data_IF_307848323893
#
_entry.id   IF_307848323893
#
_cell.length_a   1.000
_cell.length_b   1.000
_cell.length_c   1.000
_cell.angle_alpha   90.00
_cell.angle_beta   90.00
_cell.angle_gamma   90.00
#
_symmetry.space_group_name_H-M   'P 1'
#
loop_
_entity.id
_entity.type
_entity.pdbx_description
1 polymer ?
#
# COMPACT_ATOMS: atom_id res chain seq x y z
N UNK A 1 -31.92 26.20 -20.80
CA UNK A 1 -30.98 25.05 -21.49
C UNK A 1 -29.76 24.80 -20.26
N UNK A 2 -30.43 24.90 -18.83
CA UNK A 2 -29.25 24.44 -17.60
C UNK A 2 -30.03 23.18 -16.70
N UNK A 3 -30.81 22.29 -17.12
CA UNK A 3 -31.27 21.26 -16.48
C UNK A 3 -30.79 19.66 -16.91
N UNK A 4 -29.89 20.17 -17.81
CA UNK A 4 -29.69 18.57 -18.67
C UNK A 4 -28.07 18.31 -17.84
N UNK A 5 -27.27 19.26 -17.52
CA UNK A 5 -25.82 19.47 -16.87
C UNK A 5 -26.10 18.47 -15.64
N UNK A 6 -26.87 18.97 -14.82
CA UNK A 6 -27.02 18.43 -13.11
C UNK A 6 -27.17 16.85 -13.53
N UNK A 7 -28.03 16.41 -14.03
CA UNK A 7 -28.54 14.74 -14.32
C UNK A 7 -27.02 13.64 -14.83
N UNK A 8 -26.26 14.37 -15.77
CA UNK A 8 -25.14 13.37 -16.17
C UNK A 8 -24.09 13.69 -15.17
N UNK A 9 -23.28 14.79 -14.52
CA UNK A 9 -22.99 14.87 -13.10
C UNK A 9 -23.09 13.75 -12.45
N UNK A 10 -24.34 13.43 -12.07
CA UNK A 10 -24.58 12.77 -10.95
C UNK A 10 -24.92 11.24 -11.25
N UNK A 11 -25.48 10.94 -12.80
CA UNK A 11 -24.85 9.09 -12.80
C UNK A 11 -23.61 9.14 -13.54
N UNK A 12 -23.07 10.20 -13.42
CA UNK A 12 -21.09 9.24 -13.49
C UNK A 12 -20.43 9.24 -12.50
N UNK A 13 -21.19 10.28 -11.25
CA UNK A 13 -20.48 9.66 -9.90
C UNK A 13 -21.02 9.14 -9.18
N UNK A 14 -22.61 8.07 -9.59
CA UNK A 14 -23.48 7.21 -8.97
C UNK A 14 -22.85 6.04 -9.58
N UNK A 15 -22.18 5.99 -10.62
CA UNK A 15 -21.60 4.76 -11.72
C UNK A 15 -20.20 4.59 -10.85
N UNK A 16 -19.41 5.64 -10.63
CA UNK A 16 -17.69 5.87 -9.68
C UNK A 16 -18.31 5.24 -8.64
N UNK A 17 -18.98 5.74 -7.44
CA UNK A 17 -19.42 5.04 -6.00
C UNK A 17 -19.88 3.62 -6.33
N UNK A 18 -20.91 3.19 -7.04
CA UNK A 18 -21.13 1.84 -7.06
C UNK A 18 -20.02 0.97 -7.83
N UNK A 19 -19.01 1.17 -8.58
CA UNK A 19 -17.84 0.90 -8.71
C UNK A 19 -17.24 0.31 -7.43
N UNK A 20 -16.63 1.39 -6.99
CA UNK A 20 -15.92 1.83 -5.37
C UNK A 20 -16.04 0.70 -4.99
N UNK A 21 -18.22 0.69 -4.63
CA UNK A 21 -18.51 -0.22 -3.15
C UNK A 21 -18.17 -1.48 -3.63
N UNK A 22 -18.01 -2.00 -5.31
CA UNK A 22 -18.21 -3.09 -5.44
C UNK A 22 -16.97 -3.33 -5.43
N UNK A 23 -15.67 -2.94 -5.37
CA UNK A 23 -14.59 -3.11 -5.30
C UNK A 23 -13.80 -3.47 -3.70
N UNK A 24 -14.56 -2.50 -2.82
CA UNK A 24 -14.31 -2.68 -1.37
C UNK A 24 -15.09 -3.34 -0.66
N UNK A 25 -16.08 -3.91 -1.32
CA UNK A 25 -17.09 -5.54 -1.12
C UNK A 25 -16.45 -6.66 -1.67
N UNK A 26 -15.66 -6.39 -2.44
CA UNK A 26 -15.24 -7.54 -2.67
C UNK A 26 -13.79 -7.48 -2.04
N UNK A 27 -12.96 -6.88 -2.09
CA UNK A 27 -11.45 -6.24 -0.68
C UNK A 27 -11.95 -6.95 0.33
N UNK A 28 -13.30 -6.56 1.55
CA UNK A 28 -13.64 -7.25 2.55
C UNK A 28 -14.29 -8.58 2.39
N UNK A 29 -14.99 -9.45 1.34
CA UNK A 29 -14.64 -10.55 0.92
C UNK A 29 -13.15 -11.50 1.30
N UNK A 30 -12.39 -11.26 0.54
CA UNK A 30 -11.37 -11.45 0.49
C UNK A 30 -10.85 -11.28 1.78
N UNK A 31 -11.08 -10.54 2.85
CA UNK A 31 -10.28 -10.64 4.12
C UNK A 31 -10.93 -10.91 5.19
N UNK A 32 -12.64 -11.28 4.67
CA UNK A 32 -12.84 -11.96 6.03
C UNK A 32 -12.97 -13.34 5.65
N UNK A 33 -12.94 -14.16 4.32
CA UNK A 33 -12.57 -15.14 3.56
C UNK A 33 -10.79 -15.56 4.75
N UNK A 34 -10.18 -14.59 4.41
CA UNK A 34 -8.92 -14.98 5.20
C UNK A 34 -8.40 -15.29 6.40
N UNK A 35 -9.40 -14.15 6.83
CA UNK A 35 -9.96 -14.63 8.34
C UNK A 35 -10.26 -15.30 8.97
N UNK A 36 -10.96 -15.81 8.44
CA UNK A 36 -12.24 -16.93 8.85
C UNK A 36 -11.92 -18.09 8.45
N UNK A 37 -11.63 -18.89 7.26
CA UNK A 37 -11.33 -19.70 6.11
C UNK A 37 -9.34 -20.12 6.86
N UNK A 38 -9.12 -19.04 7.23
CA UNK A 38 -7.11 -19.15 7.25
C UNK A 38 -6.59 -19.32 8.48
N UNK A 39 -7.06 -17.93 8.79
CA UNK A 39 -6.59 -17.64 10.36
C UNK A 39 -6.80 -18.09 11.61
N UNK A 40 -8.02 -18.02 11.55
CA UNK A 40 -8.62 -18.67 13.00
C UNK A 40 -8.47 -19.93 13.08
N UNK A 41 -8.80 -20.80 11.93
CA UNK A 41 -8.62 -22.39 11.89
C UNK A 41 -7.02 -22.62 12.62
N UNK A 42 -5.92 -22.18 11.76
CA UNK A 42 -4.45 -22.12 12.33
C UNK A 42 -4.36 -21.57 13.49
N UNK A 43 -5.04 -20.98 14.24
CA UNK A 43 -4.29 -20.61 15.53
C UNK A 43 -3.24 -19.47 15.44
N UNK A 44 -3.42 -18.61 13.67
CA UNK A 44 -2.42 -17.66 13.65
C UNK A 44 -3.31 -16.27 14.42
N UNK A 45 -1.97 -15.26 14.50
CA UNK A 45 -2.56 -13.99 14.90
C UNK A 45 -1.82 -13.18 13.93
N UNK A 46 -2.64 -11.89 13.85
CA UNK A 46 -1.52 -10.97 13.03
C UNK A 46 -1.50 -9.77 14.06
N UNK A 47 -0.50 -8.41 13.09
CA UNK A 47 -1.03 -7.15 13.81
C UNK A 47 -1.90 -6.67 13.03
N UNK A 48 -2.42 -5.18 13.61
CA UNK A 48 -3.91 -4.55 13.54
C UNK A 48 -4.81 -4.91 14.06
N UNK A 49 -6.37 -4.45 14.31
CA UNK A 49 -7.06 -4.68 14.89
C UNK A 49 -7.33 -6.19 15.00
N UNK A 50 -7.16 -6.98 13.98
CA UNK A 50 -7.43 -7.74 13.64
C UNK A 50 -6.89 -8.95 14.84
N UNK A 51 -5.46 -8.42 15.22
CA UNK A 51 -4.78 -9.12 16.15
C UNK A 51 -4.90 -8.78 17.43
N UNK A 52 -5.53 -7.49 18.11
CA UNK A 52 -6.22 -7.34 19.08
C UNK A 52 -7.45 -7.93 19.46
N UNK A 53 -7.98 -8.09 18.44
CA UNK A 53 -9.62 -9.15 18.53
C UNK A 53 -8.86 -10.31 18.81
N UNK A 54 -7.95 -10.97 18.02
CA UNK A 54 -7.67 -12.36 18.26
C UNK A 54 -7.16 -12.39 19.94
N UNK A 55 -6.06 -11.77 20.46
CA UNK A 55 -5.65 -11.76 21.56
C UNK A 55 -7.00 -11.32 22.49
N UNK A 56 -7.98 -10.90 22.27
CA UNK A 56 -9.45 -10.53 23.32
C UNK A 56 -9.81 -12.08 23.07
N UNK A 57 -10.18 -12.66 22.22
CA UNK A 57 -10.98 -13.92 21.46
C UNK A 57 -10.14 -15.20 22.81
N UNK A 58 -9.11 -14.56 23.31
CA UNK A 58 -8.17 -16.36 24.12
C UNK A 58 -8.87 -15.86 25.28
N UNK A 59 -9.30 -14.95 25.91
CA UNK A 59 -10.01 -14.43 27.28
C UNK A 59 -11.70 -13.89 27.31
N UNK A 60 -12.00 -14.04 26.08
CA UNK A 60 -13.51 -13.46 25.79
C UNK A 60 -14.05 -14.46 24.80
N UNK A 61 -14.89 -15.77 25.31
CA UNK A 61 -15.70 -16.55 24.71
C UNK A 61 -16.64 -16.03 24.10
N UNK A 62 -16.29 -15.98 22.62
CA UNK A 62 -17.33 -14.30 22.06
C UNK A 62 -16.99 -14.94 20.58
N UNK A 63 -18.15 -14.62 19.18
CA UNK A 63 -17.36 -14.53 18.13
C UNK A 63 -16.27 -13.60 17.36
N UNK A 64 -15.52 -13.86 16.71
CA UNK A 64 -14.51 -12.76 15.83
C UNK A 64 -15.55 -11.42 15.70
N UNK A 65 -16.23 -11.55 15.03
CA UNK A 65 -17.08 -10.26 14.56
C UNK A 65 -17.63 -9.77 15.29
N UNK A 66 -18.13 -10.31 16.55
CA UNK A 66 -18.52 -9.48 17.59
C UNK A 66 -17.48 -8.55 18.59
N UNK A 67 -17.30 -9.42 18.47
CA UNK A 67 -15.27 -8.78 18.54
C UNK A 67 -14.70 -7.86 18.02
N UNK A 68 -15.03 -7.67 16.53
CA UNK A 68 -14.12 -6.81 15.95
C UNK A 68 -15.45 -5.81 15.85
N UNK A 69 -16.60 -5.90 15.78
CA UNK A 69 -17.44 -4.88 15.98
C UNK A 69 -17.04 -4.17 17.19
N UNK A 70 -17.04 -4.59 18.16
CA UNK A 70 -16.62 -3.94 19.67
C UNK A 70 -15.64 -2.89 19.32
N UNK A 71 -14.64 -3.45 18.98
CA UNK A 71 -13.35 -2.72 18.66
C UNK A 71 -13.22 -1.66 18.09
N UNK A 72 -13.94 -1.83 16.57
CA UNK A 72 -14.25 -0.69 15.37
C UNK A 72 -14.95 0.36 16.46
N UNK A 73 -15.74 -0.29 17.05
CA UNK A 73 -16.98 0.91 17.47
C UNK A 73 -16.01 1.77 18.67
N UNK A 74 -14.99 1.53 19.53
CA UNK A 74 -14.55 1.74 20.38
C UNK A 74 -13.42 2.91 19.31
N UNK A 75 -12.77 2.54 18.79
CA UNK A 75 -11.57 3.07 17.54
C UNK A 75 -12.83 4.15 16.77
N UNK A 76 -13.53 4.27 16.43
CA UNK A 76 -15.02 5.35 16.05
C UNK A 76 -14.90 6.53 16.47
N UNK A 77 -15.59 5.88 17.87
CA UNK A 77 -15.73 6.88 19.07
C UNK A 77 -14.39 7.71 18.97
N UNK A 78 -12.85 6.87 19.60
CA UNK A 78 -11.85 8.00 19.66
C UNK A 78 -11.37 8.58 18.32
N UNK A 79 -11.60 8.66 16.91
CA UNK A 79 -11.99 9.23 15.87
C UNK A 79 -12.85 10.53 15.88
N UNK A 80 -14.13 10.00 16.06
CA UNK A 80 -14.61 11.66 16.51
C UNK A 80 -14.04 12.42 17.43
N UNK A 81 -13.88 12.09 18.39
CA UNK A 81 -13.42 13.01 19.44
C UNK A 81 -12.14 13.07 19.28
N UNK A 82 -10.54 12.54 18.25
CA UNK A 82 -9.64 13.31 18.63
C UNK A 82 -9.22 13.61 17.02
N UNK A 83 -10.25 12.94 15.98
CA UNK A 83 -9.80 13.60 14.67
C UNK A 83 -11.36 14.27 14.16
N UNK A 84 -12.11 14.05 14.94
CA UNK A 84 -12.96 15.01 14.34
C UNK A 84 -14.17 14.10 13.36
N UNK A 85 -15.28 14.96 12.84
CA UNK A 85 -16.86 14.27 11.96
C UNK A 85 -15.82 14.01 10.76
N UNK A 86 -14.91 14.95 10.43
CA UNK A 86 -15.05 14.78 8.88
C UNK A 86 -14.23 13.37 8.34
N UNK A 87 -12.80 13.00 9.38
CA UNK A 87 -12.15 11.76 9.28
C UNK A 87 -13.27 10.53 9.60
N UNK A 88 -13.95 10.82 10.53
CA UNK A 88 -14.97 9.52 11.05
C UNK A 88 -15.95 9.72 9.57
N UNK A 89 -16.39 9.87 8.93
CA UNK A 89 -17.11 10.24 7.83
C UNK A 89 -16.34 9.33 6.77
N UNK A 90 -14.83 9.26 6.12
CA UNK A 90 -14.37 8.77 5.01
C UNK A 90 -14.31 7.25 5.83
N UNK A 91 -14.29 6.44 7.02
CA UNK A 91 -13.93 5.45 7.03
C UNK A 91 -14.96 4.61 7.46
N UNK A 92 -16.19 5.58 8.10
CA UNK A 92 -17.17 4.48 8.70
C UNK A 92 -18.22 3.79 7.94
N UNK A 93 -17.69 3.54 6.58
CA UNK A 93 -18.33 2.79 5.65
C UNK A 93 -17.78 1.60 5.55
N UNK A 94 -16.38 1.34 5.66
CA UNK A 94 -15.62 0.10 5.80
C UNK A 94 -15.69 -0.20 6.90
N UNK A 95 -15.71 0.49 8.25
CA UNK A 95 -16.07 0.37 9.72
C UNK A 95 -17.37 -0.73 9.71
N UNK A 96 -18.32 -0.24 8.89
CA UNK A 96 -19.54 -1.13 9.23
C UNK A 96 -19.32 -2.59 7.90
N UNK A 97 -19.11 -2.25 7.13
CA UNK A 97 -19.41 -3.31 5.58
C UNK A 97 -18.01 -4.54 6.29
N UNK A 98 -16.74 -3.98 6.67
CA UNK A 98 -15.86 -4.95 6.91
C UNK A 98 -16.44 -5.87 8.16
N UNK A 99 -16.96 -5.92 9.00
CA UNK A 99 -17.46 -6.75 10.12
C UNK A 99 -18.89 -7.33 9.84
N UNK A 100 -19.66 -6.92 9.01
CA UNK A 100 -20.78 -7.59 8.25
C UNK A 100 -20.08 -8.69 7.60
N UNK A 101 -19.54 -8.29 6.71
CA UNK A 101 -19.13 -9.36 5.99
C UNK A 101 -18.33 -10.36 7.06
N UNK A 102 -17.51 -10.65 7.38
CA UNK A 102 -16.72 -10.98 8.85
C UNK A 102 -17.94 -11.49 9.09
N UNK A 103 -19.36 -11.60 10.05
CA UNK A 103 -20.03 -12.26 10.67
C UNK A 103 -20.50 -13.01 9.39
N UNK A 104 -20.79 -13.04 8.13
CA UNK A 104 -21.55 -13.72 7.39
C UNK A 104 -20.52 -14.91 7.03
N UNK A 105 -19.25 -14.95 6.65
CA UNK A 105 -18.11 -15.16 6.73
C UNK A 105 -18.15 -16.47 7.85
N UNK A 106 -18.32 -16.53 9.20
CA UNK A 106 -18.45 -17.22 10.42
C UNK A 106 -19.52 -18.37 10.36
N UNK A 107 -20.44 -17.89 9.75
CA UNK A 107 -21.42 -18.70 9.46
C UNK A 107 -21.40 -19.99 8.74
N UNK A 108 -20.30 -19.18 7.55
CA UNK A 108 -20.47 -20.48 7.06
C UNK A 108 -19.42 -21.77 7.15
N UNK A 109 -19.20 -21.51 8.47
CA UNK A 109 -17.78 -22.22 8.75
C UNK A 109 -16.75 -23.17 7.80
N UNK A 110 -16.19 -22.62 7.32
CA UNK A 110 -15.80 -22.84 6.10
C UNK A 110 -14.18 -23.10 6.32
N UNK A 111 -13.32 -24.11 6.23
CA UNK A 111 -11.78 -23.85 6.13
C UNK A 111 -11.23 -24.11 4.96
N UNK A 112 -10.05 -23.74 4.97
CA UNK A 112 -9.26 -23.45 3.69
C UNK A 112 -8.44 -24.78 3.69
N UNK A 113 -7.86 -24.61 4.61
CA UNK A 113 -6.47 -25.95 4.82
C UNK A 113 -6.90 -27.60 5.70
N UNK A 114 -7.18 -28.44 4.79
CA UNK A 114 -7.03 -29.67 5.55
C UNK A 114 -6.41 -30.35 6.35
N UNK A 115 -5.53 -30.18 6.82
CA UNK A 115 -4.36 -29.91 7.74
C UNK A 115 -3.57 -28.65 8.16
N UNK A 116 -3.44 -28.36 9.40
CA UNK A 116 -3.24 -27.34 10.06
C UNK A 116 -1.61 -26.77 9.69
N UNK A 117 -1.56 -26.39 8.81
CA UNK A 117 -0.22 -25.99 8.31
C UNK A 117 0.28 -23.93 8.37
N UNK A 118 0.64 -24.09 9.62
CA UNK A 118 0.78 -22.26 9.96
C UNK A 118 1.58 -21.68 9.27
N UNK A 119 2.70 -22.27 8.72
CA UNK A 119 3.31 -21.30 7.28
C UNK A 119 2.33 -21.03 5.95
N UNK A 120 1.65 -22.12 6.34
CA UNK A 120 1.09 -22.10 4.88
C UNK A 120 -0.23 -21.18 5.08
N UNK A 121 -0.47 -20.77 6.07
CA UNK A 121 -1.93 -20.30 6.50
C UNK A 121 -1.10 -18.48 6.68
N UNK A 122 -0.16 -18.68 7.27
CA UNK A 122 0.93 -17.04 7.67
C UNK A 122 1.32 -16.91 5.78
N UNK A 123 1.39 -17.18 4.93
CA UNK A 123 1.67 -16.66 3.73
C UNK A 123 0.54 -16.60 3.03
N UNK A 124 -0.64 -17.00 2.81
CA UNK A 124 -2.10 -16.91 2.45
C UNK A 124 -3.19 -15.64 3.01
N UNK A 125 -2.55 -15.86 4.09
CA UNK A 125 -3.70 -14.67 5.22
C UNK A 125 -2.26 -13.13 4.73
N UNK A 126 -1.01 -13.15 4.62
CA UNK A 126 -0.62 -12.42 4.13
C UNK A 126 -1.01 -11.48 3.24
N UNK A 127 -0.44 -12.60 1.67
CA UNK A 127 -1.50 -12.26 0.36
C UNK A 127 -3.02 -11.53 0.25
N UNK A 128 -3.66 -12.30 0.91
CA UNK A 128 -5.45 -11.79 1.43
C UNK A 128 -5.79 -10.65 2.22
N UNK A 129 -4.59 -10.55 2.97
CA UNK A 129 -4.99 -9.33 4.03
C UNK A 129 -4.40 -8.18 3.56
N UNK A 130 -2.73 -8.63 2.87
CA UNK A 130 -2.29 -7.33 2.12
C UNK A 130 -3.45 -6.89 0.58
N UNK A 131 -3.81 -7.87 -0.01
CA UNK A 131 -4.81 -7.47 -0.87
C UNK A 131 -6.14 -6.88 -0.62
N UNK A 132 -6.49 -6.88 0.31
CA UNK A 132 -7.54 -6.04 1.18
C UNK A 132 -7.34 -4.86 1.62
N UNK A 133 -5.95 -4.62 2.12
CA UNK A 133 -5.46 -3.38 2.58
C UNK A 133 -5.11 -2.54 1.54
N UNK A 134 -4.61 -3.30 0.28
CA UNK A 134 -4.01 -2.62 -1.01
C UNK A 134 -5.60 -2.16 -1.49
N UNK A 135 -6.07 -2.61 -1.96
CA UNK A 135 -7.54 -2.39 -2.68
C UNK A 135 -8.25 -1.38 -1.86
N UNK A 136 -8.26 -0.91 -0.96
CA UNK A 136 -9.00 -0.16 0.26
C UNK A 136 -8.35 1.38 0.21
N UNK A 137 -7.28 1.35 0.15
CA UNK A 137 -5.96 2.39 -0.13
C UNK A 137 -5.63 2.65 -1.42
N UNK A 138 -5.70 1.91 -2.19
CA UNK A 138 -5.95 2.37 -3.81
C UNK A 138 -7.10 3.31 -4.18
N UNK A 139 -8.09 2.56 -4.07
CA UNK A 139 -9.57 3.55 -3.98
C UNK A 139 -9.46 5.00 -3.02
N UNK A 140 -8.73 5.31 -2.52
CA UNK A 140 -8.78 6.24 -0.91
C UNK A 140 -9.30 5.96 0.23
N UNK A 141 -9.52 5.04 0.03
CA UNK A 141 -10.73 4.80 2.13
C UNK A 141 -9.40 4.15 2.84
N UNK A 142 -10.07 4.50 4.36
CA UNK A 142 -9.48 3.94 5.49
C UNK A 142 -10.62 2.77 6.21
N UNK A 143 -9.68 2.06 6.95
CA UNK A 143 -10.79 1.23 7.61
C UNK A 143 -10.65 2.04 9.57
N UNK A 144 -11.68 1.90 10.38
CA UNK A 144 -11.46 1.82 11.42
C UNK A 144 -10.82 1.16 12.48
N UNK A 145 -8.86 0.54 11.89
CA UNK A 145 -8.25 -0.61 12.45
C UNK A 145 -7.07 0.22 13.33
N UNK A 146 -5.62 -0.12 13.23
CA UNK A 146 -4.43 0.41 13.85
C UNK A 146 -4.16 1.82 13.15
N UNK A 147 -4.40 1.68 12.08
CA UNK A 147 -4.18 2.89 11.11
C UNK A 147 -5.04 4.43 11.53
N UNK A 148 -6.34 4.11 12.35
CA UNK A 148 -6.88 4.97 12.94
C UNK A 148 -6.45 5.56 13.77
N UNK A 149 -5.76 4.36 14.99
CA UNK A 149 -5.11 4.71 15.61
C UNK A 149 -3.90 6.01 16.09
N UNK A 150 -2.89 5.01 14.87
CA UNK A 150 -1.53 5.90 14.71
C UNK A 150 -1.90 7.29 13.93
N UNK A 151 -3.05 7.59 13.76
CA UNK A 151 -3.13 8.83 13.04
C UNK A 151 -3.43 9.98 14.59
N UNK A 152 -4.49 9.18 15.12
CA UNK A 152 -4.76 9.83 16.36
C UNK A 152 -3.36 9.92 17.30
N UNK A 153 -2.55 9.11 16.95
CA UNK A 153 -0.46 9.20 17.82
C UNK A 153 -0.44 10.54 17.14
N UNK A 154 0.00 9.96 15.91
CA UNK A 154 0.50 11.13 15.49
C UNK A 154 0.21 12.91 15.61
N UNK A 155 -1.52 13.05 15.61
CA UNK A 155 -1.93 14.09 15.92
C UNK A 155 -1.74 15.10 17.16
N UNK A 156 -1.53 14.38 18.08
CA UNK A 156 -1.60 14.15 19.27
C UNK A 156 -0.11 13.87 20.32
N UNK A 157 0.40 12.89 20.01
CA UNK A 157 1.72 12.73 20.55
C UNK A 157 2.95 13.01 19.80
N UNK A 158 2.98 12.46 18.78
CA UNK A 158 4.46 12.87 17.94
C UNK A 158 4.14 13.06 16.91
N UNK A 159 4.03 14.95 16.46
CA UNK A 159 3.65 15.00 15.01
C UNK A 159 4.63 14.90 14.08
N UNK A 160 6.41 15.13 14.70
CA UNK A 160 6.88 14.67 13.70
C UNK A 160 7.63 13.91 12.96
N UNK A 161 7.01 12.00 13.93
CA UNK A 161 7.30 10.99 13.10
C UNK A 161 6.56 10.37 11.81
N UNK A 162 6.69 9.83 11.02
CA UNK A 162 6.09 9.58 9.87
C UNK A 162 5.01 8.87 10.35
N UNK A 163 3.58 8.59 9.78
CA UNK A 163 3.02 7.76 9.77
C UNK A 163 2.87 6.15 9.81
N UNK A 164 4.07 5.70 8.78
CA UNK A 164 4.59 4.20 8.53
C UNK A 164 5.32 4.21 10.15
N UNK A 165 6.42 4.60 10.95
CA UNK A 165 7.08 4.60 11.83
C UNK A 165 5.70 3.99 13.02
N UNK A 166 4.98 5.00 13.18
CA UNK A 166 3.85 5.21 14.53
C UNK A 166 3.17 3.90 14.17
N UNK A 167 2.65 3.48 12.72
CA UNK A 167 2.04 2.48 12.19
C UNK A 167 2.83 0.94 12.63
N UNK A 168 4.30 0.96 12.25
CA UNK A 168 4.83 -0.13 12.59
C UNK A 168 4.95 -0.35 13.82
N UNK A 169 5.44 0.66 14.63
CA UNK A 169 5.22 0.65 15.96
C UNK A 169 4.21 -0.19 16.93
N UNK A 170 2.86 0.03 16.41
CA UNK A 170 1.73 0.12 17.32
C UNK A 170 1.68 -1.63 16.51
N UNK A 171 1.66 -2.14 15.53
CA UNK A 171 1.61 -3.23 14.80
C UNK A 171 2.63 -4.31 15.71
N UNK A 172 3.84 -3.94 15.66
CA UNK A 172 4.70 -4.24 16.40
C UNK A 172 4.90 -4.79 17.64
N UNK A 173 3.92 -3.63 18.33
CA UNK A 173 3.38 -3.59 19.84
C UNK A 173 2.46 -4.94 20.16
N UNK A 174 1.67 -4.78 19.22
CA UNK A 174 0.49 -6.09 19.27
C UNK A 174 1.20 -7.28 18.81
N UNK A 175 2.02 -7.55 17.91
CA UNK A 175 2.65 -9.04 17.64
C UNK A 175 3.11 -9.16 18.83
N UNK A 176 4.39 -8.62 19.74
CA UNK A 176 5.20 -8.69 20.40
C UNK A 176 4.09 -9.46 21.54
N UNK A 177 3.11 -8.42 21.92
CA UNK A 177 2.30 -9.05 23.42
C UNK A 177 1.19 -10.30 22.64
N UNK A 178 1.26 -10.75 21.70
CA UNK A 178 0.20 -11.84 21.14
C UNK A 178 1.92 -12.97 21.22
N UNK A 179 3.10 -12.78 21.49
CA UNK A 179 3.84 -13.67 21.97
C UNK A 179 3.58 -14.59 23.31
N UNK A 180 3.05 -13.42 24.41
CA UNK A 180 2.54 -14.04 25.54
C UNK A 180 1.56 -14.81 25.59
N UNK A 181 0.51 -14.42 24.93
CA UNK A 181 -0.69 -14.87 24.76
C UNK A 181 -0.71 -16.46 24.13
N UNK A 182 -0.08 -16.41 22.87
CA UNK A 182 -0.29 -17.38 21.68
C UNK A 182 1.07 -18.33 21.77
N UNK A 183 2.55 -17.88 22.42
CA UNK A 183 3.82 -18.44 22.58
C UNK A 183 4.41 -17.64 20.93
N UNK A 184 5.59 -18.06 21.26
CA UNK A 184 6.38 -17.46 20.17
C UNK A 184 6.89 -17.90 19.24
N UNK A 185 6.36 -18.83 18.59
CA UNK A 185 6.47 -19.02 17.24
C UNK A 185 5.15 -18.56 16.61
N UNK A 186 4.21 -18.55 17.03
CA UNK A 186 3.06 -17.82 16.38
C UNK A 186 3.12 -16.24 16.21
N UNK A 187 3.91 -16.06 17.19
CA UNK A 187 4.18 -14.45 17.34
C UNK A 187 5.44 -14.54 15.92
N UNK A 188 6.23 -15.22 15.76
CA UNK A 188 7.36 -15.16 14.19
C UNK A 188 6.50 -15.54 13.13
N UNK A 189 5.52 -16.29 13.25
CA UNK A 189 4.94 -16.54 11.99
C UNK A 189 3.78 -15.47 11.66
N UNK A 190 3.08 -14.39 12.98
CA UNK A 190 2.29 -12.81 12.42
C UNK A 190 3.59 -12.18 12.13
N UNK A 191 4.80 -12.33 12.17
CA UNK A 191 5.60 -11.11 11.84
C UNK A 191 5.76 -11.39 10.06
N UNK A 192 6.23 -13.03 9.72
CA UNK A 192 6.57 -13.35 8.30
C UNK A 192 4.82 -12.53 7.74
N UNK A 193 3.75 -12.83 8.17
CA UNK A 193 2.61 -12.23 7.34
C UNK A 193 2.55 -10.93 7.35
N UNK A 194 2.55 -10.62 8.45
CA UNK A 194 3.32 -8.52 9.18
C UNK A 194 3.89 -8.47 7.27
N UNK A 195 5.43 -8.88 7.02
CA UNK A 195 5.82 -8.39 6.07
C UNK A 195 5.52 -8.83 4.61
N UNK A 196 4.77 -9.63 4.85
CA UNK A 196 3.77 -10.25 2.87
C UNK A 196 2.46 -9.00 3.04
N UNK A 197 1.55 -8.93 4.23
CA UNK A 197 0.86 -7.77 3.96
C UNK A 197 1.36 -6.45 3.36
N UNK A 198 2.91 -6.28 3.93
CA UNK A 198 2.90 -4.46 3.45
C UNK A 198 3.54 -5.16 2.33
N UNK A 199 4.10 -6.25 1.70
CA UNK A 199 4.31 -6.21 0.53
C UNK A 199 3.39 -5.91 -0.73
N UNK A 200 2.26 -6.72 -0.76
CA UNK A 200 1.12 -7.25 -1.48
C UNK A 200 0.63 -5.97 -1.33
N UNK A 201 0.01 -4.78 -0.10
CA UNK A 201 -0.35 -3.90 -0.69
C UNK A 201 0.21 -2.78 -0.97
N UNK A 202 1.77 -2.50 -0.74
CA UNK A 202 2.71 -2.18 -1.63
C UNK A 202 2.99 -2.01 -3.29
N UNK A 203 2.51 -3.61 -3.56
CA UNK A 203 2.43 -3.98 -5.02
C UNK A 203 1.09 -3.09 -5.56
N UNK A 204 0.09 -3.24 -4.81
CA UNK A 204 -1.44 -3.04 -5.45
C UNK A 204 -1.72 -1.62 -5.37
N UNK A 205 -1.04 -0.88 -3.98
CA UNK A 205 -1.40 0.61 -4.50
C UNK A 205 -0.41 1.38 -5.53
N UNK A 206 1.09 1.04 -5.55
CA UNK A 206 1.49 1.04 -6.47
C UNK A 206 1.92 0.52 -7.84
N UNK A 207 1.39 -0.31 -7.96
CA UNK A 207 1.21 -1.04 -9.63
C UNK A 207 2.32 -2.01 -9.34
N UNK A 208 2.02 -2.58 -10.13
CA UNK A 208 3.11 -3.84 -10.95
C UNK A 208 4.79 -3.03 -11.61
N UNK A 209 4.19 -2.17 -12.28
CA UNK A 209 4.44 -0.69 -12.81
C UNK A 209 6.28 -0.73 -11.88
N UNK A 210 7.41 -0.98 -12.89
CA UNK A 210 8.47 -0.90 -12.43
C UNK A 210 8.84 0.28 -11.68
N UNK A 211 9.36 0.26 -10.52
CA UNK A 211 9.65 1.70 -10.17
C UNK A 211 10.13 2.83 -10.96
N UNK A 212 9.78 4.08 -11.28
CA UNK A 212 10.54 5.01 -12.13
C UNK A 212 11.70 5.46 -11.36
N UNK A 213 12.85 5.35 -12.20
CA UNK A 213 14.07 5.71 -11.35
C UNK A 213 14.35 6.74 -12.94
N UNK A 214 15.38 8.21 -11.91
CA UNK A 214 15.76 8.78 -12.83
C UNK A 214 17.21 8.82 -13.04
N UNK A 215 17.86 8.87 -14.35
CA UNK A 215 18.95 9.15 -14.39
C UNK A 215 19.49 10.16 -14.80
N UNK A 216 20.65 10.67 -13.84
CA UNK A 216 21.28 11.73 -14.46
C UNK A 216 22.72 11.03 -14.98
N UNK A 217 22.93 12.03 -16.09
CA UNK A 217 24.21 11.23 -16.75
C UNK A 217 25.31 12.54 -17.23
N UNK A 218 25.58 12.23 -16.78
CA UNK A 218 27.01 13.62 -17.19
C UNK A 218 27.80 12.80 -18.49
N UNK A 219 28.37 13.38 -19.27
CA UNK A 219 28.82 12.37 -20.41
C UNK A 219 29.29 13.89 -21.48
N UNK A 220 30.44 13.62 -22.05
CA UNK A 220 31.14 14.52 -23.00
C UNK A 220 30.59 13.82 -24.67
N UNK A 221 29.97 12.13 -24.50
CA UNK A 221 29.32 11.72 -26.20
C UNK A 221 27.73 11.68 -25.72
N UNK A 222 27.23 13.12 -25.24
CA UNK A 222 25.33 12.90 -25.22
C UNK A 222 25.16 12.72 -26.47
N UNK A 223 25.89 13.34 -27.68
CA UNK A 223 24.49 12.92 -28.84
C UNK A 223 24.12 11.14 -29.18
N UNK A 224 24.96 10.65 -29.04
CA UNK A 224 24.92 8.73 -29.38
C UNK A 224 24.22 8.26 -27.71
N UNK A 225 24.33 9.20 -26.72
CA UNK A 225 23.03 8.66 -25.70
C UNK A 225 22.05 9.01 -25.74
N UNK A 226 22.23 10.04 -25.96
CA UNK A 226 20.43 11.09 -26.41
C UNK A 226 19.60 10.38 -27.29
N UNK A 227 20.12 10.23 -28.56
CA UNK A 227 19.71 9.36 -29.58
C UNK A 227 19.13 7.80 -29.65
N UNK A 228 19.77 6.67 -28.52
CA UNK A 228 19.02 6.12 -28.08
C UNK A 228 18.82 5.69 -27.32
N UNK A 229 18.34 6.76 -26.04
CA UNK A 229 17.36 7.19 -25.26
C UNK A 229 15.77 7.22 -26.00
N UNK A 230 15.88 8.39 -27.33
CA UNK A 230 14.62 9.14 -27.88
C UNK A 230 14.26 7.90 -29.02
N UNK A 231 15.05 7.61 -29.41
CA UNK A 231 14.55 6.64 -31.04
C UNK A 231 14.38 5.22 -30.73
N UNK A 232 15.71 4.54 -29.47
CA UNK A 232 15.36 3.09 -29.45
C UNK A 232 14.55 2.63 -28.04
N UNK A 233 14.63 3.93 -27.27
CA UNK A 233 13.64 3.64 -25.89
C UNK A 233 12.10 4.09 -25.92
N UNK A 234 12.19 4.86 -27.00
CA UNK A 234 11.04 6.22 -26.83
C UNK A 234 10.58 6.79 -25.68
N UNK A 235 11.84 7.32 -24.98
CA UNK A 235 11.83 7.87 -23.42
C UNK A 235 12.00 9.53 -23.73
N UNK A 236 11.74 10.68 -23.92
CA UNK A 236 12.24 11.76 -23.00
C UNK A 236 13.31 11.97 -22.36
N UNK A 237 13.95 12.85 -23.14
CA UNK A 237 15.57 12.85 -22.43
C UNK A 237 15.61 14.58 -22.49
N UNK A 238 16.42 15.18 -21.15
CA UNK A 238 15.80 16.60 -20.83
C UNK A 238 17.80 17.03 -20.50
N UNK A 239 18.19 17.55 -21.32
CA UNK A 239 19.90 18.24 -21.52
C UNK A 239 19.78 19.69 -20.59
N UNK A 240 21.02 20.24 -19.51
CA UNK A 240 21.51 20.63 -19.07
C UNK A 240 23.02 20.78 -19.65
N UNK A 241 23.31 22.37 -19.41
CA UNK A 241 25.10 22.02 -19.68
C UNK A 241 25.75 22.41 -18.46
N UNK A 242 26.14 21.46 -17.66
CA UNK A 242 27.22 21.35 -16.52
C UNK A 242 28.80 21.82 -16.86
N UNK A 243 29.61 22.71 -15.66
CA UNK A 243 30.96 22.49 -15.94
C UNK A 243 31.63 21.82 -14.69
N UNK A 244 32.69 20.77 -15.08
CA UNK A 244 33.36 19.86 -13.56
C UNK A 244 34.38 20.92 -13.16
N UNK A 245 33.55 21.64 -11.97
CA UNK A 245 34.82 22.25 -11.02
C UNK A 245 36.09 21.71 -10.90
N UNK A 246 36.11 20.10 -10.78
CA UNK A 246 37.78 20.10 -10.53
C UNK A 246 38.48 19.95 -12.43
N UNK A 247 37.76 19.77 -13.64
CA UNK A 247 38.21 19.61 -14.86
C UNK A 247 38.35 20.90 -15.63
N UNK A 248 37.70 21.50 -15.13
CA UNK A 248 37.59 23.13 -15.63
C UNK A 248 36.34 22.53 -17.08
N UNK A 249 36.17 21.73 -17.69
CA UNK A 249 35.41 21.07 -18.60
C UNK A 249 34.11 21.33 -18.81
N UNK A 250 33.66 22.01 -19.87
CA UNK A 250 32.19 21.71 -20.16
C UNK A 250 32.00 19.76 -20.28
N UNK A 251 30.67 19.58 -20.21
CA UNK A 251 29.91 18.52 -20.04
C UNK A 251 28.37 18.57 -20.64
N UNK A 252 27.57 17.65 -20.78
CA UNK A 252 26.26 17.39 -20.93
C UNK A 252 25.91 16.63 -19.69
N UNK A 253 24.88 17.49 -19.31
CA UNK A 253 24.15 16.48 -18.23
C UNK A 253 22.71 15.80 -19.07
N UNK A 254 22.60 14.71 -18.90
CA UNK A 254 21.05 14.03 -19.68
C UNK A 254 20.61 13.84 -18.30
N UNK A 255 19.11 14.31 -18.32
CA UNK A 255 18.28 13.78 -17.22
C UNK A 255 17.26 12.50 -18.06
N UNK A 256 17.03 11.46 -17.77
CA UNK A 256 15.76 10.47 -18.38
C UNK A 256 14.72 10.03 -17.11
N UNK A 257 13.51 10.02 -17.33
CA UNK A 257 12.68 9.30 -16.41
C UNK A 257 12.72 7.70 -17.03
N UNK A 258 12.84 6.55 -16.49
CA UNK A 258 12.60 5.36 -17.13
C UNK A 258 12.80 4.15 -16.16
N UNK A 259 11.44 3.00 -16.71
CA UNK A 259 11.93 1.99 -15.79
C UNK A 259 13.56 1.71 -15.35
N UNK A 260 13.45 0.93 -14.34
CA UNK A 260 14.86 0.36 -13.61
C UNK A 260 15.00 -0.92 -14.79
N UNK A 261 14.40 -1.27 -15.46
CA UNK A 261 14.99 -2.55 -17.03
C UNK A 261 15.53 -1.40 -18.05
N UNK A 262 14.71 -0.41 -18.27
CA UNK A 262 15.37 0.57 -19.27
C UNK A 262 16.98 1.19 -18.55
N UNK A 263 16.89 2.04 -17.15
CA UNK A 263 18.00 2.06 -16.42
C UNK A 263 19.58 1.17 -17.08
N UNK A 264 19.13 0.02 -16.69
CA UNK A 264 20.05 -0.97 -16.90
C UNK A 264 20.60 -0.77 -18.60
N UNK A 265 19.93 -1.12 -19.47
CA UNK A 265 20.22 -1.15 -20.82
C UNK A 265 20.59 0.47 -21.18
N UNK A 266 20.46 1.26 -20.67
CA UNK A 266 20.70 2.86 -21.01
C UNK A 266 22.29 2.27 -20.26
N UNK A 267 22.17 1.74 -19.27
CA UNK A 267 24.05 2.37 -18.58
C UNK A 267 24.95 1.07 -19.23
N UNK A 268 24.30 0.42 -19.46
CA UNK A 268 25.00 -0.65 -20.96
C UNK A 268 25.89 -0.09 -22.14
N UNK A 269 24.32 0.68 -22.78
CA UNK A 269 24.73 1.49 -23.76
C UNK A 269 25.74 2.65 -23.34
N UNK A 270 25.56 3.16 -22.49
CA UNK A 270 26.87 4.50 -21.81
C UNK A 270 28.17 3.75 -21.54
N UNK A 271 28.62 2.41 -20.83
CA UNK A 271 29.85 1.51 -20.96
C UNK A 271 29.79 1.73 -21.94
N UNK A 272 29.51 1.50 -23.42
CA UNK A 272 30.13 1.43 -24.62
C UNK A 272 30.70 2.65 -25.42
N UNK A 273 29.62 3.72 -24.97
CA UNK A 273 29.75 4.99 -25.63
C UNK A 273 30.81 6.16 -25.37
N UNK A 274 30.68 6.03 -23.89
CA UNK A 274 31.61 6.71 -23.01
C UNK A 274 31.69 6.27 -21.74
N UNK A 275 32.90 5.45 -21.77
CA UNK A 275 33.34 4.70 -20.77
C UNK A 275 33.64 5.62 -19.16
N UNK A 276 33.70 6.70 -19.33
CA UNK A 276 34.34 7.55 -18.17
C UNK A 276 32.77 8.83 -17.83
N UNK A 277 31.94 8.04 -18.50
CA UNK A 277 30.38 9.25 -17.91
C UNK A 277 30.57 9.12 -17.00
N UNK A 278 29.67 10.01 -15.74
CA UNK A 278 29.21 9.69 -14.77
C UNK A 278 27.67 9.51 -14.62
N UNK A 279 27.03 8.23 -13.94
CA UNK A 279 25.61 7.74 -14.27
C UNK A 279 24.83 8.08 -12.72
N UNK A 280 23.90 8.69 -12.73
CA UNK A 280 23.62 8.62 -11.07
C UNK A 280 22.07 8.21 -11.33
N UNK A 281 21.73 7.25 -10.65
CA UNK A 281 20.55 6.72 -10.92
C UNK A 281 19.55 7.05 -8.82
N UNK A 282 18.69 8.17 -9.56
CA UNK A 282 17.53 8.20 -8.25
C UNK A 282 16.57 7.47 -8.14
N UNK A 283 16.06 6.63 -7.17
CA UNK A 283 14.31 6.42 -7.20
C UNK A 283 13.64 7.47 -6.89
N UNK A 284 12.14 7.74 -7.66
CA UNK A 284 11.03 8.62 -7.79
C UNK A 284 10.31 8.05 -6.76
N UNK A 285 9.85 8.43 -6.35
CA UNK A 285 8.60 8.20 -5.81
C UNK A 285 7.00 8.26 -6.35
N UNK A 286 7.32 9.23 -7.40
CA UNK A 286 5.84 9.69 -8.11
C UNK A 286 6.36 10.25 -9.65
N UNK A 287 6.16 10.07 -10.57
CA UNK A 287 6.11 11.29 -11.92
C UNK A 287 4.55 11.17 -12.45
N UNK A 288 4.21 12.72 -12.47
CA UNK A 288 3.18 12.94 -13.15
C UNK A 288 3.64 13.57 -14.61
N UNK A 289 2.20 13.16 -15.54
CA UNK A 289 2.40 13.87 -16.95
C UNK A 289 2.62 12.91 -18.05
N UNK A 290 2.84 13.05 -19.32
CA UNK A 290 2.20 12.42 -20.43
C UNK A 290 3.53 11.19 -20.50
N UNK A 291 3.26 10.16 -20.64
CA UNK A 291 4.26 8.90 -20.60
C UNK A 291 4.39 7.46 -20.18
N UNK A 292 4.87 6.84 -20.83
CA UNK A 292 4.38 5.30 -20.39
C UNK A 292 5.23 5.45 -19.11
N UNK A 293 4.55 4.71 -18.01
CA UNK A 293 4.47 4.31 -16.65
C UNK A 293 4.74 5.33 -15.55
N UNK A 294 3.91 7.02 -16.14
CA UNK A 294 3.77 8.61 -15.29
C UNK A 294 2.14 8.30 -15.11
N UNK A 295 1.67 9.07 -13.69
CA UNK A 295 0.22 9.35 -13.71
C UNK A 295 -0.05 10.38 -14.70
N UNK A 296 -1.42 10.64 -14.92
CA UNK A 296 -1.86 11.37 -15.45
C UNK A 296 -2.22 13.12 -14.51
N UNK A 297 -1.75 13.93 -14.30
CA UNK A 297 -1.79 15.07 -13.78
C UNK A 297 -3.63 15.84 -13.51
N UNK A 298 -4.27 15.35 -14.54
CA UNK A 298 -6.16 15.39 -14.03
C UNK A 298 -6.78 14.61 -13.24
N UNK A 299 -5.95 13.15 -12.93
CA UNK A 299 -6.78 12.06 -12.38
C UNK A 299 -6.52 12.36 -10.80
N UNK A 300 -5.95 13.19 -10.06
CA UNK A 300 -6.10 13.14 -8.05
C UNK A 300 -7.39 14.02 -8.10
#
# INVERSE_FOLDING_TARGET
MTFIRKTGITRQKIKELSADFAVLLAACCISSFSTVAVMIPNGLTSGGLTGIVRIMQNFIDADFSVLYYGCTGVVLIMVIIFLGWREFRKILMLSVMYPAVLFLFEQLNFQLLEERDVILAAVFCGVFSGTYIGLVFWKGYASAGTEAIARIIRKKLCPDLSMSRILLCVDAAIIVFSAFVFGRNIAMYALITQVIITRVSEMIIYGFTGKVVQLSIITSEHEGIKKYILEDLDRGVSSIRVTGEYTQTEFMELTVMCSLRESVLIRKKIAVLDPDAFVVVTKVEAVWGHGTGFSDIDKD
#
